data_IF_515047916196
#
_entry.id   IF_515047916196
#
_cell.length_a   1.000
_cell.length_b   1.000
_cell.length_c   1.000
_cell.angle_alpha   90.00
_cell.angle_beta   90.00
_cell.angle_gamma   90.00
#
_symmetry.space_group_name_H-M   'P 1'
#
loop_
_entity.id
_entity.type
_entity.pdbx_description
1 polymer ?
#
# COMPACT_ATOMS: atom_id res chain seq x y z
N UNK A 1 41.73 40.44 20.44
CA UNK A 1 41.60 41.66 21.77
C UNK A 1 41.16 40.32 22.97
N UNK A 2 42.19 39.55 23.81
CA UNK A 2 41.78 38.82 24.55
C UNK A 2 41.29 39.27 26.08
N UNK A 3 40.67 38.87 27.06
CA UNK A 3 40.53 38.88 28.34
C UNK A 3 40.06 38.06 29.44
N UNK A 4 40.27 37.21 29.76
CA UNK A 4 39.94 35.95 30.37
C UNK A 4 39.92 36.63 31.59
N UNK A 5 39.20 35.62 32.34
CA UNK A 5 39.43 35.87 34.34
C UNK A 5 37.71 35.05 35.11
N UNK A 6 37.85 33.75 35.26
CA UNK A 6 38.53 32.92 36.39
C UNK A 6 38.34 33.46 37.88
N UNK A 7 37.57 32.49 38.93
CA UNK A 7 37.90 31.80 39.65
C UNK A 7 36.90 31.29 40.89
N UNK A 8 36.71 30.04 40.73
CA UNK A 8 37.66 29.85 41.87
C UNK A 8 36.88 29.73 43.55
N UNK A 9 36.54 29.38 44.52
CA UNK A 9 36.89 27.51 44.54
C UNK A 9 35.88 27.37 46.15
N UNK A 10 35.59 25.93 46.45
CA UNK A 10 34.94 25.59 47.68
C UNK A 10 35.89 25.41 49.07
N UNK A 11 35.46 25.40 50.14
CA UNK A 11 35.87 24.13 50.39
C UNK A 11 34.69 23.52 51.88
N UNK A 12 34.33 22.51 52.07
CA UNK A 12 34.35 21.00 52.73
C UNK A 12 33.53 21.17 54.25
N UNK A 13 32.56 20.30 54.34
CA UNK A 13 32.72 19.30 55.66
C UNK A 13 31.48 19.46 56.63
N UNK A 14 30.74 18.03 56.67
CA UNK A 14 30.01 17.36 57.56
C UNK A 14 28.64 17.09 58.38
N UNK A 15 28.23 15.97 58.14
CA UNK A 15 27.10 15.19 59.31
C UNK A 15 25.88 15.86 59.27
N UNK A 16 24.94 14.96 59.22
CA UNK A 16 23.73 15.00 59.95
C UNK A 16 22.03 14.30 59.33
N UNK A 17 21.78 13.32 58.57
CA UNK A 17 21.15 12.27 58.62
C UNK A 17 19.14 13.03 58.36
N UNK A 18 18.46 11.52 58.36
CA UNK A 18 17.60 11.53 56.93
C UNK A 18 16.12 12.26 56.88
N UNK A 19 15.65 12.26 55.77
CA UNK A 19 13.92 12.62 56.20
C UNK A 19 13.99 11.96 54.77
N UNK A 20 12.33 11.38 54.65
CA UNK A 20 11.74 10.41 53.57
C UNK A 20 11.40 11.27 52.49
N UNK A 21 11.11 10.26 51.46
CA UNK A 21 10.67 10.01 50.13
C UNK A 21 8.89 10.56 50.79
N UNK A 22 8.47 10.93 49.51
CA UNK A 22 7.18 10.94 48.76
C UNK A 22 7.38 10.73 47.56
N UNK A 23 6.50 9.67 47.07
CA UNK A 23 6.88 9.23 45.48
C UNK A 23 5.77 9.91 44.52
N UNK A 24 6.57 10.67 43.39
CA UNK A 24 5.82 10.97 42.16
C UNK A 24 5.18 9.62 41.50
N UNK A 25 3.75 9.93 41.74
CA UNK A 25 2.60 8.84 40.72
C UNK A 25 3.14 9.21 39.30
N UNK A 26 3.68 8.74 38.08
CA UNK A 26 3.39 8.66 36.71
C UNK A 26 1.79 8.13 36.73
N UNK A 27 1.55 8.03 35.52
CA UNK A 27 0.33 7.94 34.95
C UNK A 27 0.65 6.74 34.17
N UNK A 28 0.13 5.50 34.17
CA UNK A 28 0.30 3.96 33.40
C UNK A 28 0.13 4.72 31.55
N UNK A 29 1.37 4.19 31.33
CA UNK A 29 1.06 4.33 29.80
C UNK A 29 0.60 2.91 29.49
N UNK A 30 -0.89 3.35 28.63
CA UNK A 30 -1.48 1.60 28.41
C UNK A 30 -0.48 1.25 27.14
N UNK A 31 0.41 0.41 27.19
CA UNK A 31 0.69 -0.32 26.53
C UNK A 31 -0.08 -1.57 26.00
N UNK A 32 -0.65 -1.09 25.09
CA UNK A 32 -1.98 -2.31 24.75
C UNK A 32 -0.97 -3.51 23.32
N UNK A 33 -0.33 -3.69 23.89
CA UNK A 33 0.82 -5.17 23.23
C UNK A 33 0.38 -6.11 23.73
N UNK A 34 -0.51 -7.06 23.84
CA UNK A 34 -1.05 -8.53 23.98
C UNK A 34 0.81 -8.99 23.78
N UNK A 35 1.00 -9.41 24.69
CA UNK A 35 2.28 -9.97 24.45
C UNK A 35 1.98 -11.32 23.46
N UNK A 36 2.96 -12.09 22.94
CA UNK A 36 2.38 -13.75 22.11
C UNK A 36 2.65 -14.35 22.95
N UNK A 37 1.41 -15.06 22.48
CA UNK A 37 1.42 -16.32 23.01
C UNK A 37 2.24 -17.44 23.07
N UNK A 38 2.77 -18.38 23.51
CA UNK A 38 2.80 -19.70 23.11
C UNK A 38 2.97 -20.51 21.83
N UNK A 39 3.58 -20.51 20.95
CA UNK A 39 2.96 -20.86 19.84
C UNK A 39 2.52 -19.76 18.62
N UNK A 40 2.46 -18.84 18.65
CA UNK A 40 2.31 -17.74 17.98
C UNK A 40 3.21 -17.38 16.75
N UNK A 41 2.86 -16.89 15.15
CA UNK A 41 3.58 -16.67 14.21
C UNK A 41 4.43 -15.50 14.70
N UNK A 42 5.42 -15.17 15.03
CA UNK A 42 6.11 -13.92 14.96
C UNK A 42 6.02 -13.06 13.45
N UNK A 43 5.38 -12.05 13.71
CA UNK A 43 5.30 -11.10 12.89
C UNK A 43 6.02 -9.11 13.33
N UNK A 44 5.95 -8.83 12.05
CA UNK A 44 6.04 -6.88 12.45
C UNK A 44 4.85 -6.59 12.81
N UNK A 45 5.18 -5.32 13.70
CA UNK A 45 4.20 -4.81 14.46
C UNK A 45 4.20 -3.16 13.75
N UNK A 46 2.87 -2.40 14.29
CA UNK A 46 3.03 -0.88 13.97
C UNK A 46 2.42 -1.00 11.70
N UNK A 47 3.21 -0.22 11.26
CA UNK A 47 2.90 0.16 10.20
C UNK A 47 3.56 -0.66 8.88
N UNK A 48 4.20 -1.53 9.72
CA UNK A 48 5.30 -2.93 8.51
C UNK A 48 4.19 -3.69 7.96
N UNK A 49 3.92 -3.88 6.89
CA UNK A 49 3.61 -4.89 6.00
C UNK A 49 3.77 -5.96 6.54
N UNK A 50 2.83 -7.62 6.76
CA UNK A 50 3.05 -8.77 7.24
C UNK A 50 3.34 -9.48 6.10
N UNK A 51 1.82 -9.30 5.08
CA UNK A 51 1.50 -9.74 3.59
C UNK A 51 0.63 -8.69 2.85
N UNK A 52 1.61 -8.54 1.94
CA UNK A 52 1.47 -7.91 0.73
C UNK A 52 1.01 -9.02 -0.72
N UNK A 53 -0.30 -8.51 -1.20
CA UNK A 53 -0.50 -9.33 -2.43
C UNK A 53 -0.84 -8.54 -3.61
N UNK A 54 0.36 -8.30 -4.68
CA UNK A 54 0.21 -7.63 -5.54
C UNK A 54 0.35 -8.04 -7.13
N UNK A 55 -0.02 -7.61 -8.03
CA UNK A 55 0.20 -8.11 -9.42
C UNK A 55 0.96 -7.22 -10.30
N UNK A 56 2.05 -8.44 -10.64
CA UNK A 56 3.19 -7.16 -11.57
C UNK A 56 3.37 -8.04 -12.54
N UNK A 57 4.07 -7.23 -13.67
CA UNK A 57 4.17 -7.83 -15.09
C UNK A 57 2.82 -7.61 -16.21
N UNK A 58 2.35 -8.71 -16.83
CA UNK A 58 1.58 -8.67 -18.13
C UNK A 58 1.83 -7.49 -19.19
N UNK A 59 1.06 -7.37 -20.29
CA UNK A 59 0.99 -6.33 -21.19
C UNK A 59 0.25 -4.98 -20.64
N UNK A 60 0.54 -4.49 -19.75
CA UNK A 60 -0.72 -2.96 -19.06
C UNK A 60 0.47 -2.35 -19.67
N UNK A 61 -0.73 -1.27 -19.80
CA UNK A 61 0.10 0.34 -20.32
C UNK A 61 0.63 0.86 -18.90
N UNK A 62 1.94 1.86 -19.11
CA UNK A 62 2.42 2.28 -18.13
C UNK A 62 1.75 3.23 -17.10
N UNK A 63 1.03 3.88 -17.82
CA UNK A 63 -0.34 4.78 -16.81
C UNK A 63 -0.83 3.86 -15.77
N UNK A 64 -1.06 2.47 -16.86
CA UNK A 64 -1.59 1.21 -15.36
C UNK A 64 -0.67 1.06 -14.32
N UNK A 65 0.38 0.48 -14.99
CA UNK A 65 1.70 0.40 -13.72
C UNK A 65 1.80 0.79 -12.48
N UNK A 66 1.48 2.43 -12.68
CA UNK A 66 1.69 3.68 -11.81
C UNK A 66 1.04 3.24 -11.00
N UNK A 67 -0.10 3.26 -11.50
CA UNK A 67 -1.76 3.77 -10.30
C UNK A 67 -1.33 1.71 -10.28
N UNK A 68 -1.34 0.95 -10.15
CA UNK A 68 -1.68 -0.21 -9.78
C UNK A 68 -1.41 -0.18 -8.32
N UNK A 69 -2.41 -0.74 -7.29
CA UNK A 69 -2.49 -1.06 -5.98
C UNK A 69 -2.32 -2.37 -5.80
N UNK A 70 -1.50 -2.88 -4.42
CA UNK A 70 -1.66 -3.78 -3.93
C UNK A 70 -3.58 -4.61 -3.92
N UNK A 71 -3.85 -5.76 -4.32
CA UNK A 71 -5.21 -6.73 -3.79
C UNK A 71 -5.42 -6.71 -2.59
N UNK A 72 -4.48 -6.90 -1.81
CA UNK A 72 -4.08 -7.33 -0.26
C UNK A 72 -3.22 -6.54 0.41
N UNK A 73 -3.25 -6.03 1.41
CA UNK A 73 -1.83 -5.38 2.45
C UNK A 73 -2.25 -5.70 3.84
N UNK A 74 -1.92 -6.59 4.95
CA UNK A 74 -2.19 -6.68 6.37
C UNK A 74 -0.88 -6.17 6.64
N UNK A 75 -0.57 -5.31 7.52
CA UNK A 75 -0.10 -4.33 8.29
C UNK A 75 0.36 -5.30 9.67
N UNK A 76 1.26 -4.66 10.58
CA UNK A 76 1.81 -5.21 12.07
C UNK A 76 0.83 -4.63 13.48
N UNK A 77 -0.04 -3.57 12.98
CA UNK A 77 -0.84 -3.17 13.88
C UNK A 77 -2.30 -3.89 13.76
N UNK A 78 -2.89 -4.66 12.91
CA UNK A 78 -3.69 -5.58 12.01
C UNK A 78 -4.30 -4.74 11.18
N UNK A 79 -4.13 -3.55 10.38
CA UNK A 79 -5.03 -3.10 9.45
C UNK A 79 -5.12 -3.85 8.55
N UNK A 80 -5.90 -4.02 7.95
CA UNK A 80 -5.91 -4.82 6.35
C UNK A 80 -6.24 -3.76 5.10
N UNK A 81 -5.90 -3.68 4.23
CA UNK A 81 -6.44 -2.64 3.46
C UNK A 81 -6.55 -3.42 2.02
N UNK A 82 -7.94 -2.97 1.69
CA UNK A 82 -8.30 -4.13 0.01
C UNK A 82 -8.61 -3.11 -0.42
N UNK A 83 -8.70 -3.14 -2.38
CA UNK A 83 -9.56 -2.48 -2.89
C UNK A 83 -11.34 -3.28 -2.77
N UNK A 84 -12.01 -2.56 -2.66
CA UNK A 84 -13.52 -2.91 -2.56
C UNK A 84 -14.70 -2.32 -3.76
N UNK A 85 -15.33 -3.10 -4.19
CA UNK A 85 -16.41 -2.94 -4.79
C UNK A 85 -16.71 -1.66 -5.78
N UNK A 86 -16.43 -1.68 -6.72
CA UNK A 86 -16.40 -0.78 -7.98
C UNK A 86 -17.32 -0.73 -8.47
N UNK A 87 -17.97 0.14 -9.00
CA UNK A 87 -19.16 0.08 -9.97
C UNK A 87 -18.91 0.40 -11.54
N UNK A 88 -19.52 -0.26 -12.50
CA UNK A 88 -19.12 0.04 -13.99
C UNK A 88 -19.11 1.25 -14.41
N UNK A 89 -19.06 2.48 -13.89
CA UNK A 89 -18.77 4.05 -14.07
C UNK A 89 -17.79 4.40 -15.00
N UNK A 90 -18.17 4.98 -15.69
CA UNK A 90 -17.14 5.90 -16.64
C UNK A 90 -17.40 7.00 -16.89
N UNK A 91 -16.02 7.74 -17.08
CA UNK A 91 -15.00 7.61 -16.19
C UNK A 91 -15.24 7.30 -14.95
N UNK A 92 -13.80 6.19 -14.52
CA UNK A 92 -13.81 5.24 -12.86
C UNK A 92 -13.68 7.03 -11.81
N UNK A 93 -13.72 6.72 -10.66
CA UNK A 93 -12.93 7.63 -9.55
C UNK A 93 -11.57 8.03 -9.99
N UNK A 94 -11.71 9.10 -9.34
CA UNK A 94 -9.63 9.34 -9.48
C UNK A 94 -9.13 9.01 -8.30
N UNK A 95 -9.40 8.55 -7.04
CA UNK A 95 -9.53 8.09 -5.91
C UNK A 95 -10.25 6.23 -5.69
N UNK A 96 -9.23 5.34 -5.92
CA UNK A 96 -10.03 4.14 -6.14
C UNK A 96 -10.67 4.12 -4.76
N UNK A 97 -11.50 3.17 -4.77
CA UNK A 97 -12.36 2.58 -3.76
C UNK A 97 -11.74 1.63 -3.33
N UNK A 98 -10.83 2.39 -2.11
CA UNK A 98 -10.16 1.41 -1.02
C UNK A 98 -10.54 1.13 0.18
N UNK A 99 -10.32 0.16 0.73
CA UNK A 99 -11.16 -0.21 2.22
C UNK A 99 -10.29 -0.49 3.30
N UNK A 100 -10.50 -0.72 4.43
CA UNK A 100 -9.48 -0.65 5.47
C UNK A 100 -10.67 -1.44 6.98
N UNK A 101 -10.31 -2.28 7.34
CA UNK A 101 -10.66 -2.89 8.42
C UNK A 101 -9.37 -3.42 9.83
N UNK A 102 -9.49 -3.48 10.69
CA UNK A 102 -8.62 -3.88 11.93
C UNK A 102 -8.55 -4.89 12.35
N UNK A 103 -8.03 -6.01 12.15
CA UNK A 103 -7.73 -7.63 12.99
C UNK A 103 -7.56 -7.12 14.40
N UNK A 104 -8.10 -7.81 15.05
CA UNK A 104 -7.44 -8.47 16.13
C UNK A 104 -6.50 -9.30 16.13
N UNK A 105 -4.94 -9.29 17.07
CA UNK A 105 -4.05 -9.85 17.28
C UNK A 105 -4.51 -11.32 16.86
N UNK A 106 -5.23 -12.31 17.74
CA UNK A 106 -5.99 -13.91 16.76
C UNK A 106 -6.34 -13.31 15.81
N UNK A 107 -6.88 -12.74 14.94
CA UNK A 107 -7.14 -12.61 13.81
C UNK A 107 -5.93 -12.43 12.42
N UNK A 108 -4.86 -11.74 13.12
CA UNK A 108 -3.82 -11.70 12.46
C UNK A 108 -3.23 -13.03 12.06
N UNK A 109 -3.04 -14.18 13.34
CA UNK A 109 -2.14 -15.25 13.72
C UNK A 109 -3.41 -16.34 12.99
N UNK A 110 -4.59 -16.13 12.82
CA UNK A 110 -5.87 -17.03 12.11
C UNK A 110 -5.42 -17.09 10.45
N UNK A 111 -5.07 -15.68 10.04
CA UNK A 111 -4.23 -15.69 8.61
C UNK A 111 -3.07 -16.18 8.30
N UNK A 112 -2.54 -15.59 9.12
CA UNK A 112 -0.69 -16.60 9.35
C UNK A 112 -0.90 -17.86 9.04
N UNK A 113 -1.63 -18.42 10.52
CA UNK A 113 -1.86 -19.93 10.55
C UNK A 113 -2.60 -20.84 9.31
N UNK A 114 -3.64 -20.45 8.39
CA UNK A 114 -4.39 -20.34 7.04
C UNK A 114 -3.25 -20.64 6.33
N UNK A 115 -2.09 -19.38 6.26
CA UNK A 115 -0.95 -19.24 5.34
C UNK A 115 0.14 -20.56 5.30
N UNK A 116 0.14 -20.51 6.60
CA UNK A 116 1.48 -21.84 7.32
C UNK A 116 1.05 -22.99 6.49
N UNK A 117 -0.05 -23.53 6.80
CA UNK A 117 -1.06 -24.78 6.27
C UNK A 117 -1.34 -24.70 4.86
N UNK A 118 -0.91 -23.69 3.92
CA UNK A 118 -0.37 -24.12 2.34
C UNK A 118 0.77 -24.56 2.17
N UNK A 119 1.80 -24.75 2.80
CA UNK A 119 3.09 -25.34 3.37
C UNK A 119 3.87 -24.63 1.96
N UNK A 120 3.59 -23.63 1.43
CA UNK A 120 4.00 -22.88 0.13
C UNK A 120 5.16 -21.79 0.46
N UNK A 121 4.72 -21.16 1.49
CA UNK A 121 5.71 -20.23 2.17
C UNK A 121 6.83 -20.52 2.75
N UNK A 122 7.02 -21.88 2.79
CA UNK A 122 8.88 -21.90 3.31
C UNK A 122 9.69 -21.63 3.00
N UNK A 123 9.90 -21.14 1.45
CA UNK A 123 11.14 -20.33 0.82
C UNK A 123 10.92 -19.64 -0.41
N UNK A 124 10.88 -18.91 -0.82
CA UNK A 124 10.84 -18.29 -2.34
C UNK A 124 10.18 -19.65 -3.19
N UNK A 125 9.08 -19.25 -3.74
CA UNK A 125 8.66 -20.06 -5.07
C UNK A 125 8.21 -19.33 -6.34
N UNK A 126 8.77 -19.46 -7.46
CA UNK A 126 7.99 -19.38 -8.31
C UNK A 126 7.73 -20.23 -9.41
N UNK A 127 5.93 -19.81 -9.95
CA UNK A 127 5.30 -20.96 -10.64
C UNK A 127 5.24 -20.33 -11.90
N UNK A 128 5.42 -20.81 -13.09
CA UNK A 128 5.62 -20.19 -14.66
C UNK A 128 4.72 -21.17 -15.31
N UNK A 129 4.49 -22.41 -15.18
CA UNK A 129 3.90 -23.06 -16.38
C UNK A 129 2.48 -22.76 -16.97
N UNK A 130 1.57 -21.73 -16.50
CA UNK A 130 1.08 -21.41 -17.25
C UNK A 130 1.70 -20.23 -18.15
N UNK A 131 2.42 -20.05 -18.31
CA UNK A 131 2.82 -19.11 -19.59
C UNK A 131 2.96 -19.87 -21.08
N UNK A 132 3.05 -21.43 -21.14
CA UNK A 132 2.83 -22.18 -21.92
C UNK A 132 1.43 -22.03 -22.45
N UNK A 133 0.71 -21.39 -21.96
CA UNK A 133 -0.89 -21.54 -22.35
C UNK A 133 -1.44 -19.84 -22.61
N UNK A 134 -0.87 -19.12 -21.35
CA UNK A 134 -1.57 -18.14 -21.33
C UNK A 134 -0.14 -16.98 -21.07
N UNK A 135 -0.19 -16.06 -22.60
CA UNK A 135 1.03 -15.34 -22.82
C UNK A 135 1.36 -14.08 -21.94
N UNK A 136 -0.17 -13.30 -21.85
CA UNK A 136 -0.11 -11.63 -21.25
C UNK A 136 -0.66 -11.92 -19.99
N UNK A 137 -0.65 -12.64 -19.12
CA UNK A 137 -1.22 -12.46 -18.23
C UNK A 137 0.03 -11.89 -16.91
N UNK A 138 -0.72 -11.61 -16.01
CA UNK A 138 0.62 -10.83 -14.90
C UNK A 138 0.54 -12.29 -14.08
N UNK A 139 2.12 -12.20 -13.11
CA UNK A 139 2.16 -12.50 -12.20
C UNK A 139 1.39 -11.91 -10.68
N UNK A 140 0.38 -13.09 -9.70
CA UNK A 140 0.22 -12.70 -8.66
C UNK A 140 1.35 -12.89 -7.45
N UNK A 141 1.64 -11.93 -7.32
CA UNK A 141 2.86 -12.04 -5.95
C UNK A 141 2.72 -12.04 -4.49
N UNK A 142 2.61 -12.89 -4.00
CA UNK A 142 2.59 -12.99 -2.06
C UNK A 142 4.11 -12.80 -1.78
N UNK A 143 3.92 -11.68 -0.67
CA UNK A 143 5.33 -11.38 0.32
C UNK A 143 4.54 -10.99 1.73
N UNK A 144 5.30 -12.49 2.14
CA UNK A 144 5.14 -12.75 3.50
C UNK A 144 6.30 -12.37 4.14
N UNK A 145 5.92 -11.38 5.11
CA UNK A 145 7.21 -10.98 6.28
C UNK A 145 6.72 -11.23 7.79
N UNK A 146 6.78 -12.86 8.03
CA UNK A 146 5.88 -13.53 9.53
C UNK A 146 6.75 -15.00 9.57
N UNK A 147 6.95 -15.41 10.64
CA UNK A 147 7.89 -17.03 11.14
C UNK A 147 8.97 -17.33 10.80
N UNK A 148 9.95 -15.98 9.76
CA UNK A 148 11.41 -16.06 9.59
C UNK A 148 11.71 -15.39 8.57
N UNK A 149 12.83 -15.65 8.12
CA UNK A 149 12.83 -14.64 6.60
C UNK A 149 11.84 -14.56 5.90
N UNK A 150 11.87 -13.30 5.26
CA UNK A 150 10.65 -12.91 4.00
C UNK A 150 10.63 -13.87 2.91
N UNK A 151 9.60 -14.24 2.55
CA UNK A 151 9.01 -15.11 1.59
C UNK A 151 8.63 -14.88 0.54
N UNK A 152 8.55 -14.63 -0.76
CA UNK A 152 7.89 -14.40 -1.94
C UNK A 152 7.86 -15.39 -2.67
N UNK A 153 6.39 -15.42 -2.54
CA UNK A 153 5.84 -16.51 -3.91
C UNK A 153 4.92 -16.12 -4.87
N UNK A 154 5.72 -15.91 -6.31
CA UNK A 154 4.90 -15.50 -7.56
C UNK A 154 4.35 -16.75 -8.56
N UNK A 155 3.30 -16.16 -9.02
CA UNK A 155 2.53 -17.42 -9.50
C UNK A 155 2.31 -16.74 -10.93
N UNK A 156 2.42 -16.45 -12.20
CA UNK A 156 1.71 -16.40 -13.28
C UNK A 156 0.50 -17.10 -13.58
N UNK A 157 -0.23 -15.89 -13.75
CA UNK A 157 -1.66 -16.20 -14.25
C UNK A 157 -2.41 -17.65 -13.12
N UNK A 158 -2.38 -16.84 -12.38
CA UNK A 158 -3.26 -17.18 -11.26
C UNK A 158 -4.51 -17.14 -10.99
N UNK A 159 -5.48 -18.30 -11.07
CA UNK A 159 -6.69 -18.59 -11.46
C UNK A 159 -7.44 -18.32 -12.92
N UNK A 160 -6.48 -18.79 -13.30
CA UNK A 160 -6.63 -18.75 -15.46
C UNK A 160 -6.55 -20.57 -15.51
N UNK A 161 -6.26 -21.24 -14.88
CA UNK A 161 -6.40 -22.54 -14.66
C UNK A 161 -7.77 -23.37 -14.10
N UNK A 162 -8.63 -23.13 -14.86
CA UNK A 162 -10.18 -23.35 -14.79
C UNK A 162 -10.49 -25.11 -14.27
N UNK A 163 -11.06 -25.32 -13.49
CA UNK A 163 -11.21 -26.79 -12.96
C UNK A 163 -11.44 -27.38 -14.53
N UNK A 164 -12.15 -27.01 -15.30
CA UNK A 164 -12.56 -27.89 -16.28
C UNK A 164 -11.29 -28.01 -17.48
N UNK A 165 -10.43 -27.08 -17.75
CA UNK A 165 -9.10 -27.13 -18.64
C UNK A 165 -7.92 -28.21 -18.38
N UNK A 166 -8.16 -29.12 -19.64
CA UNK A 166 -7.16 -29.46 -19.69
C UNK A 166 -5.41 -28.82 -18.91
N UNK A 167 -4.84 -29.87 -18.21
CA UNK A 167 -3.59 -29.16 -17.61
C UNK A 167 -2.57 -28.28 -18.98
N UNK A 168 -1.91 -27.17 -18.76
CA UNK A 168 -0.74 -26.49 -19.82
C UNK A 168 0.47 -27.81 -19.64
N UNK A 169 0.78 -27.62 -21.34
CA UNK A 169 1.62 -28.74 -21.60
C UNK A 169 3.29 -28.46 -20.66
N UNK A 170 3.95 -29.39 -20.25
CA UNK A 170 4.72 -29.37 -19.53
C UNK A 170 4.41 -28.73 -17.86
N UNK A 171 3.47 -28.33 -17.46
CA UNK A 171 3.15 -28.17 -15.96
C UNK A 171 3.25 -29.23 -14.99
N UNK A 172 3.84 -29.45 -14.18
CA UNK A 172 3.91 -30.41 -12.97
C UNK A 172 2.61 -30.76 -12.03
N UNK A 173 2.17 -31.61 -11.93
CA UNK A 173 0.99 -32.12 -11.10
C UNK A 173 1.18 -30.89 -9.77
N UNK A 174 2.23 -31.19 -8.89
CA UNK A 174 2.87 -30.30 -7.96
C UNK A 174 2.50 -28.50 -8.16
N UNK A 175 2.68 -28.19 -9.32
CA UNK A 175 2.52 -26.73 -9.97
C UNK A 175 0.87 -26.54 -10.23
N UNK A 176 0.59 -27.19 -10.49
CA UNK A 176 -1.21 -27.59 -10.62
C UNK A 176 -1.88 -27.36 -9.48
N UNK A 177 -1.33 -27.85 -8.25
CA UNK A 177 -1.72 -28.10 -6.85
C UNK A 177 -1.69 -26.67 -6.67
N UNK A 178 -0.21 -26.56 -6.43
CA UNK A 178 -0.22 -25.25 -5.76
C UNK A 178 -1.08 -24.00 -6.46
N UNK A 179 -1.38 -23.94 -8.06
CA UNK A 179 -2.32 -23.24 -8.39
C UNK A 179 -3.38 -22.88 -7.92
N UNK A 180 -3.78 -24.26 -7.37
CA UNK A 180 -5.53 -24.67 -6.91
C UNK A 180 -5.22 -23.99 -5.29
N UNK A 181 -4.46 -24.27 -4.48
CA UNK A 181 -4.18 -23.63 -3.21
C UNK A 181 -3.79 -21.87 -3.04
N UNK A 182 -3.36 -21.59 -3.38
CA UNK A 182 -2.89 -19.82 -4.00
C UNK A 182 -4.36 -19.69 -4.39
N UNK A 183 -5.07 -19.91 -5.11
CA UNK A 183 -6.16 -19.19 -5.30
C UNK A 183 -7.06 -19.74 -5.06
N UNK A 184 -7.48 -20.29 -3.56
CA UNK A 184 -7.94 -20.46 -2.60
C UNK A 184 -7.53 -19.56 -1.65
N UNK A 185 -6.42 -19.57 -1.21
CA UNK A 185 -5.78 -18.59 -0.10
C UNK A 185 -6.34 -17.23 -0.76
N UNK A 186 -5.58 -16.74 -2.02
CA UNK A 186 -6.33 -15.32 -2.72
C UNK A 186 -7.74 -15.09 -2.71
N UNK A 187 -8.98 -16.35 -3.01
CA UNK A 187 -10.25 -15.55 -2.59
C UNK A 187 -10.33 -15.81 -1.05
N UNK A 188 -9.95 -16.48 -0.34
CA UNK A 188 -9.79 -16.67 1.03
C UNK A 188 -9.40 -14.67 1.79
N UNK A 189 -8.00 -14.31 1.30
CA UNK A 189 -7.80 -12.79 1.61
C UNK A 189 -8.79 -12.18 0.97
N UNK A 190 -9.47 -12.07 -0.45
CA UNK A 190 -10.42 -11.20 -0.58
C UNK A 190 -11.91 -11.27 -0.03
N UNK A 191 -12.12 -12.55 0.95
CA UNK A 191 -13.32 -12.90 1.34
C UNK A 191 -13.05 -13.05 2.61
N UNK A 192 -12.64 -11.88 3.69
CA UNK A 192 -12.07 -12.41 4.79
C UNK A 192 -13.19 -12.51 5.67
N UNK A 193 -14.11 -11.72 5.74
CA UNK A 193 -15.62 -11.72 6.44
C UNK A 193 -15.64 -13.31 6.36
N UNK A 194 -15.73 -13.97 5.11
CA UNK A 194 -16.83 -15.30 5.53
C UNK A 194 -15.54 -16.34 5.74
N UNK A 195 -14.08 -16.15 5.94
CA UNK A 195 -12.88 -17.05 6.17
C UNK A 195 -12.46 -16.68 7.93
N UNK A 196 -12.58 -15.60 8.32
CA UNK A 196 -12.90 -15.35 10.19
C UNK A 196 -14.25 -15.35 10.50
N UNK A 197 -13.91 -15.39 11.60
CA UNK A 197 -15.11 -15.32 12.80
C UNK A 197 -15.02 -13.81 12.76
N UNK A 198 -15.98 -13.47 13.40
CA UNK A 198 -16.67 -11.71 13.51
C UNK A 198 -15.36 -11.57 14.59
N UNK A 199 -15.16 -12.51 15.72
CA UNK A 199 -14.40 -11.57 17.18
C UNK A 199 -12.92 -12.25 16.71
N UNK A 200 -12.40 -12.05 15.40
CA UNK A 200 -11.55 -11.78 14.81
C UNK A 200 -11.02 -10.16 14.52
N UNK A 201 -12.01 -9.07 14.26
CA UNK A 201 -11.98 -7.99 14.23
C UNK A 201 -12.11 -6.96 15.43
N UNK A 202 -11.03 -5.97 15.27
CA UNK A 202 -11.04 -4.98 16.51
C UNK A 202 -12.88 -4.26 15.66
N UNK A 203 -12.92 -4.08 14.77
CA UNK A 203 -13.60 -2.39 14.27
C UNK A 203 -14.98 -3.63 13.13
N UNK A 204 -16.34 -3.02 13.32
CA UNK A 204 -17.42 -3.39 13.08
C UNK A 204 -17.27 -2.88 11.55
N UNK A 205 -17.40 -3.53 10.81
CA UNK A 205 -17.28 -3.37 8.57
C UNK A 205 -16.40 -2.63 8.90
N UNK A 206 -15.76 -2.88 7.27
CA UNK A 206 -15.05 -2.40 6.25
C UNK A 206 -15.51 -0.38 6.20
N UNK A 207 -14.25 0.02 6.73
CA UNK A 207 -14.59 1.65 6.21
C UNK A 207 -13.67 2.19 4.88
N UNK A 208 -14.01 3.55 4.53
CA UNK A 208 -13.57 4.13 3.57
C UNK A 208 -11.66 4.22 3.66
N UNK A 209 -10.48 3.41 3.41
CA UNK A 209 -9.29 4.06 3.74
C UNK A 209 -9.08 5.31 3.41
N UNK A 210 -8.43 6.29 4.47
CA UNK A 210 -8.12 7.47 3.88
C UNK A 210 -6.33 7.43 3.68
N UNK A 211 -5.76 7.69 2.72
CA UNK A 211 -4.42 7.64 2.41
C UNK A 211 -4.14 9.48 3.00
N UNK A 212 -3.06 9.32 3.60
CA UNK A 212 -2.54 10.36 3.88
C UNK A 212 -0.80 10.95 3.11
N UNK A 213 -1.06 10.50 1.48
CA UNK A 213 -0.24 10.51 0.59
C UNK A 213 -0.30 10.40 -0.28
N UNK A 214 0.33 10.92 -1.61
CA UNK A 214 -0.10 10.30 -2.81
C UNK A 214 1.17 10.46 -3.50
N UNK A 215 1.44 9.68 -4.52
CA UNK A 215 1.83 9.71 -5.54
C UNK A 215 1.60 10.31 -7.18
N UNK A 216 1.61 11.82 -7.04
CA UNK A 216 1.30 12.43 -8.54
C UNK A 216 1.73 12.41 -9.64
N UNK A 217 1.61 11.90 -10.72
CA UNK A 217 1.91 11.79 -12.00
C UNK A 217 1.16 12.52 -12.85
N UNK A 218 1.70 13.95 -13.15
CA UNK A 218 1.13 14.96 -13.77
C UNK A 218 1.38 15.36 -15.43
N UNK A 219 1.26 15.78 -16.29
CA UNK A 219 0.87 15.44 -17.40
C UNK A 219 0.34 16.84 -18.09
N UNK A 220 1.11 17.46 -18.32
CA UNK A 220 0.60 18.94 -19.19
C UNK A 220 0.00 18.55 -20.61
N UNK A 221 -1.41 18.98 -20.84
CA UNK A 221 -2.09 18.10 -21.68
C UNK A 221 -2.62 19.92 -22.65
N UNK A 222 -2.33 20.95 -22.51
CA UNK A 222 -2.44 22.21 -23.25
C UNK A 222 -2.13 21.84 -24.44
N UNK A 223 -3.54 21.91 -24.80
CA UNK A 223 -3.57 22.51 -26.47
C UNK A 223 -4.24 21.00 -27.40
N UNK A 224 -4.55 19.97 -26.30
CA UNK A 224 -4.78 19.20 -26.90
C UNK A 224 -6.35 19.29 -26.72
N UNK A 225 -6.54 18.00 -27.31
CA UNK A 225 -8.25 17.67 -27.59
C UNK A 225 -8.79 17.25 -26.09
N UNK A 226 -9.62 17.59 -25.65
CA UNK A 226 -10.92 17.65 -24.40
C UNK A 226 -11.07 15.50 -24.44
N UNK A 227 -10.36 14.36 -23.80
CA UNK A 227 -11.33 13.31 -24.01
C UNK A 227 -12.18 13.66 -23.39
N UNK A 228 -13.43 13.05 -24.35
CA UNK A 228 -15.03 12.72 -23.62
C UNK A 228 -16.12 13.83 -24.29
N UNK A 229 -14.86 15.48 -24.80
CA UNK A 229 -15.65 16.76 -24.73
C UNK A 229 -15.59 17.39 -23.80
N UNK A 230 -16.38 18.66 -24.30
CA UNK A 230 -16.15 19.97 -23.28
C UNK A 230 -17.21 19.89 -22.29
N UNK A 231 -16.92 18.69 -21.60
CA UNK A 231 -18.19 18.87 -19.95
C UNK A 231 -17.12 19.66 -19.26
N UNK A 232 -18.05 20.93 -18.79
CA UNK A 232 -17.55 21.56 -18.06
C UNK A 232 -17.05 21.40 -16.45
N UNK A 233 -17.89 20.16 -16.16
CA UNK A 233 -17.76 19.64 -15.05
C UNK A 233 -16.45 18.77 -14.74
N UNK A 234 -15.91 18.49 -15.39
CA UNK A 234 -14.19 17.89 -15.54
C UNK A 234 -13.02 18.90 -15.73
N UNK A 235 -13.06 20.17 -15.74
CA UNK A 235 -12.09 21.09 -14.94
C UNK A 235 -12.27 21.44 -14.01
N UNK A 236 -11.06 21.52 -12.56
CA UNK A 236 -11.12 21.78 -11.39
C UNK A 236 -10.15 22.31 -11.75
N UNK A 237 -9.68 23.60 -10.39
CA UNK A 237 -8.60 24.42 -9.94
C UNK A 237 -7.11 23.58 -9.81
N UNK A 238 -6.20 24.00 -10.03
CA UNK A 238 -4.81 23.39 -9.52
C UNK A 238 -5.03 23.50 -7.56
N UNK A 239 -5.03 22.74 -7.17
CA UNK A 239 -5.35 23.10 -5.22
C UNK A 239 -4.12 23.85 -4.59
N UNK A 240 -3.09 24.19 -5.19
CA UNK A 240 -2.29 25.09 -4.91
C UNK A 240 -1.19 26.25 -5.49
N UNK A 241 -0.29 26.72 -4.67
CA UNK A 241 -0.11 28.06 -5.13
C UNK A 241 1.37 27.93 -6.33
N UNK A 242 1.21 26.73 -6.11
CA UNK A 242 2.57 25.97 -6.80
C UNK A 242 2.32 25.76 -8.65
N UNK A 243 3.57 26.17 -9.75
CA UNK A 243 3.46 25.99 -11.17
C UNK A 243 3.07 24.59 -11.22
N UNK A 244 1.88 24.06 -11.79
CA UNK A 244 1.84 22.66 -12.17
C UNK A 244 2.84 22.30 -13.42
N UNK A 245 3.21 22.93 -13.69
CA UNK A 245 4.53 22.49 -15.05
C UNK A 245 5.91 22.57 -14.39
N UNK A 246 6.08 22.92 -13.16
CA UNK A 246 7.41 22.41 -12.44
C UNK A 246 6.82 21.28 -11.42
N UNK A 247 6.07 20.99 -11.00
CA UNK A 247 5.46 19.78 -10.44
C UNK A 247 6.60 18.37 -10.21
N UNK A 248 7.33 17.77 -9.45
CA UNK A 248 7.83 16.51 -9.48
C UNK A 248 9.29 16.55 -10.11
N UNK A 249 9.82 15.01 -10.55
CA UNK A 249 10.76 15.36 -11.75
C UNK A 249 9.94 14.58 -12.82
N UNK A 250 10.72 14.34 -14.20
CA UNK A 250 10.37 13.88 -15.33
C UNK A 250 10.60 12.55 -15.37
N UNK A 251 9.06 11.84 -14.84
CA UNK A 251 8.79 10.17 -15.45
C UNK A 251 9.64 10.20 -16.79
N UNK A 252 10.77 9.70 -17.29
CA UNK A 252 11.05 9.53 -18.53
C UNK A 252 10.10 8.03 -18.88
N UNK A 253 10.01 7.01 -18.53
CA UNK A 253 8.77 6.12 -19.18
C UNK A 253 7.96 6.27 -19.96
N UNK A 254 7.59 7.56 -19.80
CA UNK A 254 6.19 7.87 -19.81
C UNK A 254 6.49 9.01 -21.54
N UNK A 255 7.68 8.97 -22.05
CA UNK A 255 7.88 9.51 -23.28
C UNK A 255 7.29 10.70 -23.57
N UNK A 256 5.95 11.39 -22.85
CA UNK A 256 5.56 13.13 -23.01
C UNK A 256 5.41 13.72 -22.17
N UNK A 257 6.30 13.48 -21.32
CA UNK A 257 7.07 14.77 -20.23
C UNK A 257 5.90 14.78 -19.05
N UNK A 258 5.26 13.99 -18.74
CA UNK A 258 4.67 13.43 -17.29
C UNK A 258 5.72 13.48 -17.00
N UNK A 259 5.32 14.04 -15.45
CA UNK A 259 6.49 14.55 -13.90
C UNK A 259 5.20 13.63 -12.90
N UNK A 260 6.35 13.31 -12.18
CA UNK A 260 6.07 12.59 -10.74
C UNK A 260 6.49 12.93 -10.01
N UNK A 261 5.79 13.35 -8.39
CA UNK A 261 6.30 13.93 -7.44
C UNK A 261 5.22 13.50 -6.26
N UNK A 262 5.77 13.51 -5.25
CA UNK A 262 5.15 13.13 -3.71
C UNK A 262 4.44 13.97 -2.88
N UNK A 263 3.55 13.54 -2.35
CA UNK A 263 2.20 14.87 -1.34
C UNK A 263 1.92 14.13 -0.07
N UNK A 264 2.32 14.94 0.94
CA UNK A 264 1.80 14.31 2.01
C UNK A 264 1.32 15.39 2.82
N UNK A 265 1.29 14.73 4.06
CA UNK A 265 1.08 15.84 5.25
C UNK A 265 -0.13 17.02 5.39
N UNK A 266 -0.54 18.34 5.32
CA UNK A 266 -1.66 18.90 4.72
C UNK A 266 -1.36 18.77 3.58
N UNK A 267 -0.69 18.95 2.65
CA UNK A 267 -0.73 18.47 1.21
C UNK A 267 -1.24 17.33 0.67
N UNK A 268 -1.33 16.31 1.32
CA UNK A 268 -1.71 15.06 1.21
C UNK A 268 -3.08 14.85 1.53
N UNK A 269 -3.71 15.95 2.18
CA UNK A 269 -4.67 16.27 2.98
C UNK A 269 -5.41 17.12 1.79
N UNK A 270 -5.13 17.88 1.02
CA UNK A 270 -5.76 18.92 0.34
C UNK A 270 -6.17 17.81 -1.03
N UNK A 271 -5.13 16.92 -1.83
CA UNK A 271 -5.40 16.08 -2.80
C UNK A 271 -6.07 15.26 -2.36
N UNK A 272 -6.09 14.67 -1.35
CA UNK A 272 -7.40 13.56 -0.75
C UNK A 272 -8.99 14.23 -1.01
N UNK A 273 -9.25 15.11 -0.41
CA UNK A 273 -10.48 15.95 -0.80
C UNK A 273 -10.89 16.25 -2.62
N UNK A 274 -9.89 16.60 -3.42
CA UNK A 274 -9.67 17.12 -4.61
C UNK A 274 -10.28 15.38 -5.34
N UNK A 275 -9.11 14.39 -4.93
CA UNK A 275 -9.45 13.38 -5.89
C UNK A 275 -10.55 12.21 -6.03
N UNK A 276 -10.87 12.55 -4.24
CA UNK A 276 -12.36 11.89 -4.03
C UNK A 276 -13.34 12.80 -4.65
N UNK A 277 -13.52 13.98 -5.04
CA UNK A 277 -14.53 14.58 -5.51
C UNK A 277 -14.40 14.53 -7.45
N UNK A 278 -13.12 14.29 -7.76
CA UNK A 278 -12.94 13.75 -8.77
C UNK A 278 -12.84 12.34 -9.99
N UNK A 279 -12.52 12.25 -11.12
CA UNK A 279 -12.35 10.87 -11.94
C UNK A 279 -11.82 11.27 -12.33
N UNK A 280 -10.82 10.17 -13.40
CA UNK A 280 -9.86 9.65 -13.91
C UNK A 280 -9.94 10.28 -15.35
N UNK A 281 -10.55 11.46 -15.77
CA UNK A 281 -10.84 12.26 -17.24
C UNK A 281 -10.77 13.89 -16.37
N UNK A 282 -10.71 13.90 -14.89
CA UNK A 282 -11.06 15.56 -14.44
C UNK A 282 -9.52 15.99 -15.07
N UNK A 283 -9.47 17.03 -15.21
CA UNK A 283 -8.82 18.22 -15.37
C UNK A 283 -7.84 19.28 -14.41
N UNK A 284 -7.00 19.73 -14.55
CA UNK A 284 -6.79 20.62 -13.66
C UNK A 284 -6.07 21.97 -14.23
N UNK A 285 -6.26 22.99 -14.14
CA UNK A 285 -6.30 24.49 -14.09
C UNK A 285 -5.42 24.95 -13.67
N UNK A 286 -4.22 25.98 -13.48
CA UNK A 286 -4.19 27.02 -12.77
C UNK A 286 -4.48 28.62 -13.06
N UNK A 287 -4.78 28.87 -14.15
CA UNK A 287 -4.85 30.36 -14.66
C UNK A 287 -6.29 30.07 -15.65
N UNK A 288 -6.79 28.64 -15.95
CA UNK A 288 -8.00 28.52 -16.96
C UNK A 288 -7.12 28.01 -18.42
N UNK A 289 -6.33 28.70 -18.40
CA UNK A 289 -5.34 28.60 -19.75
C UNK A 289 -4.58 26.93 -19.93
N UNK A 290 -3.92 27.06 -19.19
CA UNK A 290 -2.50 25.65 -18.99
C UNK A 290 -3.72 24.77 -18.34
N UNK A 291 -3.85 23.22 -18.83
CA UNK A 291 -4.33 22.10 -18.26
C UNK A 291 -3.36 20.98 -18.38
N UNK A 292 -3.90 20.34 -16.95
CA UNK A 292 -2.96 18.99 -16.47
C UNK A 292 -3.95 18.00 -16.50
N UNK A 293 -3.33 16.57 -16.80
CA UNK A 293 -3.85 15.55 -16.30
C UNK A 293 -3.09 14.93 -15.27
N UNK A 294 -3.83 14.24 -13.96
CA UNK A 294 -3.18 14.00 -12.97
C UNK A 294 -3.63 12.28 -12.73
N UNK A 295 -2.15 11.40 -12.77
CA UNK A 295 -3.11 10.36 -12.13
C UNK A 295 -2.40 10.61 -10.59
N UNK A 296 -3.43 10.37 -9.92
CA UNK A 296 -3.20 10.23 -8.35
C UNK A 296 -3.20 8.39 -7.73
N UNK A 297 -1.85 8.44 -7.56
CA UNK A 297 -1.69 6.72 -6.93
C UNK A 297 -1.51 7.32 -5.15
N UNK A 298 -2.69 6.84 -4.32
CA UNK A 298 -2.53 7.01 -2.87
C UNK A 298 -1.15 5.62 -2.38
N UNK A 299 -0.59 6.49 -1.75
CA UNK A 299 0.54 5.57 -0.68
C UNK A 299 -0.33 4.65 0.09
N UNK A 300 0.48 3.35 0.31
CA UNK A 300 0.20 2.51 1.54
C UNK A 300 1.15 2.71 2.48
N UNK A 301 1.07 2.66 3.78
CA UNK A 301 1.70 2.72 5.13
C UNK A 301 3.27 2.51 5.04
N UNK A 302 3.20 1.07 3.78
CA UNK A 302 4.94 0.43 3.61
C UNK A 302 5.62 0.68 2.73
N UNK A 303 4.41 1.56 1.76
CA UNK A 303 5.16 1.91 1.07
C UNK A 303 6.52 3.08 0.52
N UNK A 304 7.42 2.97 0.05
CA UNK A 304 8.45 4.10 -0.41
C UNK A 304 7.57 5.45 -0.73
N UNK A 305 7.77 6.70 0.22
CA UNK A 305 7.31 7.89 -0.38
C UNK A 305 8.11 8.14 -1.55
N UNK A 306 8.38 7.88 -2.42
CA UNK A 306 9.27 8.14 -3.44
C UNK A 306 8.64 8.13 -4.55
N UNK A 307 9.20 8.53 -5.91
CA UNK A 307 8.68 8.32 -7.13
C UNK A 307 9.86 7.41 -7.93
N UNK A 308 9.52 5.62 -7.70
CA UNK A 308 10.31 4.96 -8.57
C UNK A 308 10.89 4.87 -10.15
N UNK A 309 12.19 4.46 -10.21
CA UNK A 309 12.56 4.40 -11.65
C UNK A 309 11.47 3.60 -12.09
N UNK A 310 10.83 3.94 -13.21
CA UNK A 310 10.07 3.13 -14.23
C UNK A 310 11.36 2.35 -15.08
N UNK A 311 11.34 1.71 -15.35
CA UNK A 311 12.81 0.92 -15.78
C UNK A 311 11.74 0.42 -17.21
N UNK A 312 12.02 0.99 -18.45
CA UNK A 312 11.06 1.21 -19.56
C UNK A 312 10.05 -0.73 -19.72
N UNK A 313 8.44 -0.28 -19.79
CA UNK A 313 7.89 -1.65 -20.18
C UNK A 313 8.50 -1.66 -21.87
N UNK A 314 9.01 -2.65 -21.83
CA UNK A 314 9.70 -3.62 -22.67
C UNK A 314 8.74 -4.48 -23.75
#
# INVERSE_FOLDING_TARGET
MSLILAACAAPAGSSGSPVESPGGSSPPRSDGGSSPEPGDIDHPTGDEAILVVDHTGGMVPVQFMVTNLPSFVMFGDGRVIMQGAQTAEFPGPAYPALIERTLTEAGIQAVLSGIEDTNLFTSDLELRGAQSVVADASDTRFTLNAGGPDVIVSVYGLGTLLPDMDPPPGMSSAEIDAHRILGQLNNGLMTLDSWLPADAWETEGWQRYEAEAFRLYVRDVTGEPVEGGDLPEQIRDWPTDDDPAAFGEVESAFGDGTRCGVVDGELGAAWLEEVTAANQLTLWTDDGDRRFSIRARPLLPHEDPACPELIGAA
#
